data_IF_439865578844
#
_entry.id   IF_439865578844
#
_cell.length_a   1.000
_cell.length_b   1.000
_cell.length_c   1.000
_cell.angle_alpha   90.00
_cell.angle_beta   90.00
_cell.angle_gamma   90.00
#
_symmetry.space_group_name_H-M   'P 1'
#
loop_
_entity.id
_entity.type
_entity.pdbx_description
1 polymer ?
#
# COMPACT_ATOMS: atom_id res chain seq x y z
N UNK A 1 32.95 -5.97 -64.39
CA UNK A 1 32.01 -5.04 -64.07
C UNK A 1 31.56 -5.80 -63.07
N UNK A 2 31.14 -5.53 -61.69
CA UNK A 2 30.08 -6.09 -60.99
C UNK A 2 29.54 -4.81 -60.08
N UNK A 3 28.30 -4.28 -60.46
CA UNK A 3 27.94 -3.22 -59.18
C UNK A 3 27.19 -4.35 -58.18
N UNK A 4 27.63 -3.68 -56.81
CA UNK A 4 26.96 -4.11 -55.35
C UNK A 4 26.32 -3.32 -54.91
N UNK A 5 25.22 -4.05 -54.89
CA UNK A 5 24.51 -2.65 -54.46
C UNK A 5 23.81 -3.12 -52.84
N UNK A 6 24.36 -2.14 -52.03
CA UNK A 6 24.76 -2.18 -50.59
C UNK A 6 22.93 -1.71 -49.83
N UNK A 7 22.57 -2.51 -49.93
CA UNK A 7 21.25 -2.45 -48.83
C UNK A 7 21.24 -2.61 -47.35
N UNK A 8 21.18 -1.48 -47.19
CA UNK A 8 21.25 -0.84 -45.61
C UNK A 8 20.01 -0.50 -45.30
N UNK A 9 19.90 -1.68 -43.85
CA UNK A 9 18.70 -2.31 -43.23
C UNK A 9 18.60 -1.18 -42.39
N UNK A 10 17.77 -0.21 -42.32
CA UNK A 10 17.57 0.95 -40.51
C UNK A 10 16.56 -0.39 -39.86
N UNK A 11 17.81 -0.95 -38.99
CA UNK A 11 16.75 -1.12 -37.96
C UNK A 11 16.36 -0.39 -37.05
N UNK A 12 14.78 -0.01 -36.90
CA UNK A 12 14.33 1.03 -36.10
C UNK A 12 14.67 0.16 -34.44
N UNK A 13 15.16 1.04 -33.69
CA UNK A 13 15.31 0.78 -32.95
C UNK A 13 13.92 1.48 -31.43
N UNK A 14 12.72 0.88 -31.46
CA UNK A 14 12.02 1.00 -30.26
C UNK A 14 12.62 1.21 -29.16
N UNK A 15 12.88 2.69 -28.55
CA UNK A 15 13.29 2.67 -26.76
C UNK A 15 11.43 2.46 -26.22
N UNK A 16 11.37 1.42 -25.52
CA UNK A 16 10.43 1.12 -24.44
C UNK A 16 11.02 2.54 -22.95
N UNK A 17 10.29 3.32 -23.29
CA UNK A 17 9.99 4.41 -22.51
C UNK A 17 9.32 4.00 -20.88
N UNK A 18 10.02 3.03 -19.92
CA UNK A 18 9.81 2.64 -19.01
C UNK A 18 9.20 3.80 -17.78
N UNK A 19 7.97 3.95 -17.35
CA UNK A 19 7.90 4.51 -16.81
C UNK A 19 8.56 5.24 -15.67
N UNK A 20 9.10 6.46 -15.47
CA UNK A 20 9.93 6.61 -14.05
C UNK A 20 9.18 7.03 -13.23
N UNK A 21 9.14 6.12 -11.97
CA UNK A 21 8.77 6.55 -10.97
C UNK A 21 9.44 7.32 -9.99
N UNK A 22 9.46 8.57 -9.53
CA UNK A 22 10.08 9.82 -8.60
C UNK A 22 9.09 9.51 -6.95
N UNK A 23 9.82 9.71 -5.66
CA UNK A 23 9.24 10.07 -4.48
C UNK A 23 8.42 11.34 -4.67
N UNK A 24 7.07 11.76 -4.94
CA UNK A 24 6.82 12.88 -4.58
C UNK A 24 6.38 13.80 -3.07
N UNK A 25 5.98 12.58 -2.19
CA UNK A 25 6.10 12.69 -0.82
C UNK A 25 6.90 11.67 0.19
N UNK A 26 6.97 12.24 1.71
CA UNK A 26 7.37 11.16 2.39
C UNK A 26 6.84 11.39 3.74
N UNK A 27 6.28 10.65 4.51
CA UNK A 27 4.91 10.93 5.51
C UNK A 27 5.67 9.89 6.52
N UNK A 28 6.20 10.59 7.58
CA UNK A 28 6.89 9.83 9.15
C UNK A 28 5.55 9.28 9.88
N UNK A 29 5.60 7.92 10.15
CA UNK A 29 4.35 8.02 11.00
C UNK A 29 5.13 7.81 12.23
N UNK A 30 4.99 8.41 13.33
CA UNK A 30 5.29 9.07 14.51
C UNK A 30 4.79 7.19 15.74
N UNK A 31 5.64 6.24 15.38
CA UNK A 31 5.30 4.76 16.04
C UNK A 31 6.12 4.07 15.66
N UNK A 32 6.76 3.14 16.52
CA UNK A 32 7.24 2.00 16.52
C UNK A 32 7.09 1.11 15.90
N UNK A 33 8.49 -0.56 15.38
CA UNK A 33 8.32 -1.65 15.65
C UNK A 33 8.83 -1.69 13.82
N UNK A 34 8.89 -2.83 13.16
CA UNK A 34 9.14 -3.55 12.11
C UNK A 34 7.86 -3.10 11.05
N UNK A 35 8.48 -2.91 9.85
CA UNK A 35 7.04 -2.33 8.61
C UNK A 35 6.73 -3.52 7.82
N UNK A 36 5.38 -3.88 7.57
CA UNK A 36 4.61 -4.49 6.61
C UNK A 36 3.88 -4.42 5.99
N UNK A 37 2.35 -5.17 5.10
CA UNK A 37 2.00 -4.22 4.24
C UNK A 37 1.11 -2.83 4.48
N UNK A 38 0.55 -2.35 3.48
CA UNK A 38 -0.04 -1.23 2.97
C UNK A 38 -1.05 -1.51 2.32
N UNK A 39 -2.40 -1.09 2.87
CA UNK A 39 -3.29 -1.22 2.32
C UNK A 39 -4.33 0.41 1.51
N UNK A 40 -4.75 0.36 0.88
CA UNK A 40 -5.34 1.97 0.32
C UNK A 40 -6.63 1.88 0.47
N UNK A 41 -7.55 2.10 0.97
CA UNK A 41 -8.98 2.05 1.22
C UNK A 41 -9.70 2.73 0.14
N UNK A 42 -10.80 1.54 -1.06
CA UNK A 42 -11.03 2.29 -1.80
C UNK A 42 -11.76 3.20 -1.75
N UNK A 43 -12.14 4.30 -2.58
CA UNK A 43 -13.02 5.37 -2.17
C UNK A 43 -13.12 6.18 -1.27
N UNK A 44 -11.87 6.22 -0.71
CA UNK A 44 -11.03 6.67 0.33
C UNK A 44 -10.10 7.67 0.31
N UNK A 45 -9.41 8.84 1.38
CA UNK A 45 -8.26 9.02 1.39
C UNK A 45 -7.34 8.34 2.56
N UNK A 46 -8.19 7.13 3.27
CA UNK A 46 -7.77 6.23 4.20
C UNK A 46 -6.03 5.38 3.33
N UNK A 47 -5.08 5.39 4.14
CA UNK A 47 -4.05 4.37 4.14
C UNK A 47 -3.87 3.79 5.21
N UNK A 48 -3.84 2.47 5.21
CA UNK A 48 -3.64 1.92 6.44
C UNK A 48 -2.37 1.28 6.49
N UNK A 49 -1.23 0.99 7.42
CA UNK A 49 0.40 0.76 7.57
C UNK A 49 -0.16 0.39 8.16
N UNK A 50 0.23 -1.57 8.17
CA UNK A 50 0.49 -2.91 9.21
C UNK A 50 2.39 -2.07 9.84
N UNK A 51 2.37 -2.22 11.05
CA UNK A 51 3.47 -2.28 11.24
C UNK A 51 3.32 -2.80 12.82
N UNK A 52 4.37 -3.59 13.06
CA UNK A 52 4.71 -3.91 14.71
C UNK A 52 3.36 -4.87 15.24
N UNK A 53 2.61 -3.61 16.22
CA UNK A 53 1.52 -4.42 17.10
C UNK A 53 0.78 -3.41 16.81
N UNK A 54 0.38 -2.65 15.90
CA UNK A 54 -0.97 -1.65 15.13
C UNK A 54 -0.99 -1.52 13.92
N UNK A 55 -2.21 -0.74 13.27
CA UNK A 55 -2.09 -0.38 12.14
C UNK A 55 -2.60 0.85 12.30
N UNK A 56 -1.82 1.80 11.53
CA UNK A 56 -1.69 3.06 11.46
C UNK A 56 -2.82 3.84 10.18
N UNK A 57 -3.67 4.20 10.57
CA UNK A 57 -4.57 5.17 9.50
C UNK A 57 -3.53 6.77 9.17
N UNK A 58 -3.42 7.06 7.92
CA UNK A 58 -3.09 8.45 7.49
C UNK A 58 -4.08 8.90 6.50
N UNK A 59 -4.09 10.18 6.00
CA UNK A 59 -4.56 10.67 4.96
C UNK A 59 -3.64 10.44 3.89
N UNK A 60 -4.04 9.75 2.56
CA UNK A 60 -2.93 9.61 1.30
C UNK A 60 -2.43 11.16 0.96
N UNK A 61 -3.37 12.23 0.91
CA UNK A 61 -2.94 13.57 0.28
C UNK A 61 -1.61 14.33 1.85
N UNK A 62 -2.08 14.45 3.03
CA UNK A 62 -1.12 15.26 3.63
C UNK A 62 -0.11 14.31 4.73
N UNK A 63 -0.83 13.01 4.74
CA UNK A 63 0.21 11.98 5.81
C UNK A 63 -0.02 11.89 7.32
N UNK A 64 -1.36 13.11 7.35
CA UNK A 64 -1.66 13.63 8.43
C UNK A 64 -2.38 12.37 9.39
N UNK A 65 -1.86 11.73 10.98
CA UNK A 65 -3.25 10.32 11.27
C UNK A 65 -4.41 10.74 11.08
N UNK A 66 -5.22 10.12 10.77
CA UNK A 66 -6.19 9.56 10.84
C UNK A 66 -6.74 8.26 11.78
N UNK A 67 -6.00 8.40 12.68
CA UNK A 67 -5.97 7.21 13.82
C UNK A 67 -5.25 5.72 13.72
N UNK A 68 -5.86 4.62 14.87
CA UNK A 68 -4.96 3.47 14.55
C UNK A 68 -5.44 2.61 15.49
N UNK A 69 -5.38 0.99 14.68
CA UNK A 69 -6.19 -0.11 15.12
C UNK A 69 -4.78 -0.54 16.44
N UNK A 70 -5.16 -0.88 17.49
CA UNK A 70 -4.23 -1.22 18.45
C UNK A 70 -4.04 -2.65 19.04
N UNK A 71 -3.51 -3.49 19.23
CA UNK A 71 -3.67 -4.42 19.55
C UNK A 71 -3.25 -6.08 19.14
N UNK A 72 -3.43 -5.49 17.31
CA UNK A 72 -2.87 -6.55 16.42
C UNK A 72 -1.56 -7.01 16.27
N UNK A 73 -1.10 -7.40 16.96
CA UNK A 73 -0.05 -8.04 17.78
C UNK A 73 0.59 -8.82 16.46
N UNK A 74 1.65 -8.21 16.14
CA UNK A 74 2.51 -9.26 14.86
C UNK A 74 1.27 -8.77 13.41
N UNK A 75 1.01 -7.96 13.13
CA UNK A 75 -0.13 -7.31 12.41
C UNK A 75 -0.11 -7.19 10.85
N UNK A 76 -0.01 -8.38 9.88
CA UNK A 76 0.73 -8.03 8.30
C UNK A 76 -0.20 -7.32 7.87
N UNK A 77 -1.61 -7.60 7.13
CA UNK A 77 -2.58 -6.94 6.44
C UNK A 77 -3.80 -6.63 6.74
N UNK A 78 -4.19 -5.59 5.82
CA UNK A 78 -5.74 -5.09 6.14
C UNK A 78 -6.30 -5.45 4.97
N UNK A 79 -7.69 -5.91 4.98
CA UNK A 79 -8.56 -6.33 4.02
C UNK A 79 -10.01 -5.57 4.35
N UNK A 80 -10.75 -4.80 3.27
CA UNK A 80 -12.14 -4.24 3.51
C UNK A 80 -13.55 -4.71 2.85
N UNK A 81 -14.17 -4.41 3.80
CA UNK A 81 -15.70 -4.68 3.00
C UNK A 81 -16.16 -3.69 3.71
N UNK A 82 -16.68 -2.24 2.41
CA UNK A 82 -17.12 -1.53 2.41
C UNK A 82 -18.13 -1.17 2.80
N UNK A 83 -19.15 -2.43 2.27
CA UNK A 83 -20.60 -2.62 2.26
C UNK A 83 -21.50 -2.91 3.40
N UNK A 84 -20.15 -3.83 4.26
CA UNK A 84 -20.72 -3.98 5.69
C UNK A 84 -19.87 -2.98 6.70
N UNK A 85 -19.23 -2.13 6.41
CA UNK A 85 -18.70 -1.13 7.33
C UNK A 85 -17.36 -2.12 7.59
N UNK A 86 -16.92 -3.12 7.44
CA UNK A 86 -16.25 -3.75 8.17
C UNK A 86 -14.77 -3.80 7.48
N UNK A 87 -13.69 -4.04 8.41
CA UNK A 87 -12.40 -4.13 7.99
C UNK A 87 -11.74 -4.93 9.00
N UNK A 88 -10.48 -6.00 8.26
CA UNK A 88 -10.46 -7.35 8.77
C UNK A 88 -8.65 -7.15 8.71
N UNK A 89 -8.15 -7.59 10.20
CA UNK A 89 -6.43 -7.57 10.55
C UNK A 89 -5.83 -8.69 10.57
N UNK A 90 -5.04 -9.07 9.74
CA UNK A 90 -4.19 -10.65 9.79
C UNK A 90 -3.06 -10.19 11.19
N UNK A 91 -3.27 -10.69 12.15
CA UNK A 91 -2.45 -10.50 13.42
C UNK A 91 -1.52 -12.18 13.50
N UNK A 92 -0.59 -12.42 12.80
CA UNK A 92 0.32 -13.34 12.67
C UNK A 92 1.00 -13.77 14.12
N UNK A 93 1.42 -13.07 14.40
CA UNK A 93 2.15 -13.43 15.94
C UNK A 93 1.01 -13.49 17.03
N UNK A 94 -0.39 -12.91 17.26
CA UNK A 94 -1.29 -13.11 17.75
C UNK A 94 -2.18 -14.54 17.48
N UNK A 95 -1.95 -15.03 16.32
CA UNK A 95 -2.77 -16.21 15.93
C UNK A 95 -3.93 -16.17 15.52
N UNK A 96 -4.66 -14.81 15.20
CA UNK A 96 -6.05 -14.08 15.21
C UNK A 96 -6.37 -13.59 13.87
N UNK A 97 -7.49 -12.78 13.52
CA UNK A 97 -7.83 -11.98 12.91
C UNK A 97 -9.08 -10.94 13.76
N UNK A 98 -8.42 -9.47 13.62
CA UNK A 98 -9.74 -8.81 14.05
C UNK A 98 -10.72 -8.48 13.25
N UNK A 99 -11.72 -8.23 13.68
CA UNK A 99 -12.74 -7.46 12.62
C UNK A 99 -13.00 -6.07 13.39
N UNK A 100 -12.65 -4.82 12.40
CA UNK A 100 -13.31 -3.58 13.14
C UNK A 100 -13.96 -2.57 12.30
N UNK A 101 -14.66 -1.51 12.48
CA UNK A 101 -15.38 -0.78 12.40
C UNK A 101 -14.56 0.70 11.24
N UNK A 102 -15.11 0.22 9.89
CA UNK A 102 -14.16 1.34 8.83
C UNK A 102 -14.15 2.53 8.98
N UNK A 103 -14.94 3.02 9.92
CA UNK A 103 -15.73 4.74 10.30
C UNK A 103 -14.53 5.14 11.41
N UNK A 104 -14.84 4.19 12.68
CA UNK A 104 -14.18 4.55 13.97
C UNK A 104 -12.86 4.01 13.85
N UNK A 105 -12.54 2.92 13.15
CA UNK A 105 -11.20 1.83 13.48
C UNK A 105 -11.61 1.24 14.88
N UNK A 106 -12.47 1.13 15.62
CA UNK A 106 -12.93 0.22 16.74
C UNK A 106 -12.91 -0.91 16.40
N UNK A 107 -12.08 -2.15 17.15
CA UNK A 107 -12.10 -3.66 16.78
C UNK A 107 -13.70 -3.79 17.45
N UNK A 108 -14.32 -5.04 16.72
CA UNK A 108 -15.19 -5.01 17.22
C UNK A 108 -15.50 -6.90 17.93
N UNK A 109 -14.75 -7.54 17.21
CA UNK A 109 -14.38 -9.23 17.85
C UNK A 109 -12.65 -9.60 17.20
#
# INVERSE_FOLDING_TARGET
>A
MKRILSLTMLAAITFNSQAQFKVTNSFKIASNGGWDYIAVQPKSNRVFTSHGNQVNVVDKATGDSLGFISGTIGVHGVAFVPSLNKGYTSNGRANNVFVFDLKTLAVKD
#
